data_IF_007009102694
#
_entry.id   IF_007009102694
#
_cell.length_a   1.000
_cell.length_b   1.000
_cell.length_c   1.000
_cell.angle_alpha   90.00
_cell.angle_beta   90.00
_cell.angle_gamma   90.00
#
_symmetry.space_group_name_H-M   'P 1'
#
loop_
_entity.id
_entity.type
_entity.pdbx_description
1 polymer ?
#
# COMPACT_ATOMS: atom_id res chain seq x y z
N UNK A 1 10.22 -1.14 -22.78
CA UNK A 1 9.31 -0.53 -23.82
C UNK A 1 10.04 0.86 -23.62
N UNK A 2 9.60 1.93 -24.68
CA UNK A 2 10.49 3.41 -24.67
C UNK A 2 10.13 4.21 -23.44
N UNK A 3 10.62 5.01 -22.78
CA UNK A 3 10.64 5.86 -21.51
C UNK A 3 9.51 7.54 -22.35
N UNK A 4 9.02 7.62 -21.97
CA UNK A 4 7.86 8.49 -21.94
C UNK A 4 7.69 9.63 -20.93
N UNK A 5 7.86 11.35 -21.64
CA UNK A 5 7.58 12.27 -20.83
C UNK A 5 5.82 12.26 -20.54
N UNK A 6 4.93 12.24 -19.72
CA UNK A 6 3.90 12.93 -19.46
C UNK A 6 3.43 14.07 -18.93
N UNK A 7 2.47 14.54 -18.57
CA UNK A 7 1.96 15.74 -17.99
C UNK A 7 1.13 14.91 -17.06
N UNK A 8 0.65 15.30 -15.80
CA UNK A 8 -0.39 15.25 -14.77
C UNK A 8 -0.84 16.40 -14.04
N UNK A 9 -2.17 16.60 -14.50
CA UNK A 9 -2.52 17.88 -13.92
C UNK A 9 -4.33 17.86 -12.86
N UNK A 10 -4.16 18.21 -11.79
CA UNK A 10 -5.33 18.36 -11.25
C UNK A 10 -5.73 19.64 -10.86
N UNK A 11 -7.15 20.30 -11.20
CA UNK A 11 -7.74 21.37 -10.56
C UNK A 11 -8.33 20.68 -9.44
N UNK A 12 -7.95 20.92 -7.98
CA UNK A 12 -8.58 20.94 -6.69
C UNK A 12 -9.96 21.12 -6.71
N UNK A 13 -10.74 19.93 -6.51
CA UNK A 13 -12.01 20.01 -6.53
C UNK A 13 -12.59 20.80 -5.02
N UNK A 14 -11.81 19.85 -4.04
CA UNK A 14 -12.25 20.03 -2.63
C UNK A 14 -11.22 20.26 -1.62
N UNK A 15 -11.49 21.81 -0.43
CA UNK A 15 -10.23 21.74 0.04
C UNK A 15 -10.24 20.92 1.00
N UNK A 16 -8.89 20.70 1.69
CA UNK A 16 -8.60 19.90 2.19
C UNK A 16 -8.50 18.64 2.98
N UNK A 17 -8.72 18.37 1.26
CA UNK A 17 -9.09 16.38 0.96
C UNK A 17 -7.40 16.31 -0.08
N UNK A 18 -7.46 14.84 0.16
CA UNK A 18 -6.59 14.50 -0.54
C UNK A 18 -6.61 13.69 -1.89
N UNK A 19 -6.37 14.51 -2.88
CA UNK A 19 -6.47 14.32 -4.17
C UNK A 19 -5.67 13.75 -5.02
N UNK A 20 -5.58 12.76 -6.23
CA UNK A 20 -4.55 11.71 -6.65
C UNK A 20 -4.34 12.97 -7.83
N UNK A 21 -2.72 13.15 -7.87
CA UNK A 21 -2.37 14.17 -9.07
C UNK A 21 -1.74 13.22 -10.15
N UNK A 22 -1.39 11.77 -9.46
CA UNK A 22 -0.71 10.56 -10.20
C UNK A 22 -0.72 9.66 -9.72
N UNK A 23 -0.89 7.97 -10.61
CA UNK A 23 -0.40 7.11 -10.72
C UNK A 23 0.55 6.66 -11.29
N UNK A 24 1.73 5.98 -11.07
CA UNK A 24 2.31 5.33 -11.28
C UNK A 24 2.10 4.19 -12.03
N UNK A 25 2.10 3.57 -13.27
CA UNK A 25 1.89 2.69 -13.84
C UNK A 25 2.21 1.31 -13.44
N UNK A 26 1.03 0.18 -13.37
CA UNK A 26 1.85 -1.10 -12.51
C UNK A 26 3.05 -1.52 -13.63
N UNK A 27 3.07 -1.96 -14.58
CA UNK A 27 4.19 -2.39 -15.65
C UNK A 27 4.98 -1.78 -15.97
N UNK A 28 5.65 -0.62 -15.35
CA UNK A 28 6.76 0.84 -15.56
C UNK A 28 7.76 0.27 -14.41
N UNK A 29 9.16 0.71 -14.90
CA UNK A 29 10.14 0.40 -14.10
C UNK A 29 10.48 1.18 -13.04
N UNK A 30 9.97 2.15 -13.46
CA UNK A 30 9.81 3.63 -12.21
C UNK A 30 9.00 4.45 -13.18
N UNK A 31 8.96 5.87 -12.31
CA UNK A 31 8.26 7.21 -12.67
C UNK A 31 8.62 8.32 -11.84
N UNK A 32 8.93 8.90 -12.65
CA UNK A 32 10.07 10.47 -12.22
C UNK A 32 8.85 11.43 -12.46
N UNK A 33 8.94 12.08 -10.81
CA UNK A 33 8.32 13.49 -11.27
C UNK A 33 10.07 14.62 -10.98
N UNK A 34 9.70 15.44 -12.26
CA UNK A 34 10.78 16.09 -12.53
C UNK A 34 10.40 17.56 -12.71
N UNK A 35 9.31 17.79 -12.35
CA UNK A 35 8.68 19.07 -11.65
C UNK A 35 7.50 18.95 -11.46
N UNK A 36 7.39 19.68 -10.29
CA UNK A 36 5.67 19.94 -9.89
C UNK A 36 5.38 21.32 -9.35
N UNK A 37 4.33 21.55 -10.10
CA UNK A 37 3.78 23.17 -9.55
C UNK A 37 2.41 23.05 -8.94
N UNK A 38 2.68 24.26 -7.90
CA UNK A 38 1.16 24.51 -6.93
C UNK A 38 0.85 26.09 -7.62
N UNK A 39 -0.06 26.25 -8.51
CA UNK A 39 -0.37 27.41 -8.78
C UNK A 39 -1.71 28.00 -8.41
N UNK A 40 -1.83 28.91 -7.30
CA UNK A 40 -2.72 29.82 -6.38
C UNK A 40 -3.67 30.52 -7.30
N UNK A 41 -4.53 30.27 -7.71
CA UNK A 41 -5.66 31.07 -8.49
C UNK A 41 -6.47 32.07 -7.50
N UNK A 42 -6.61 32.10 -6.27
CA UNK A 42 -7.29 32.82 -5.43
C UNK A 42 -7.01 34.08 -5.53
N UNK A 43 -7.57 34.83 -5.62
CA UNK A 43 -7.34 36.52 -6.31
C UNK A 43 -6.54 37.08 -5.05
N UNK A 44 -7.13 36.80 -3.56
CA UNK A 44 -6.48 37.34 -2.14
C UNK A 44 -5.88 36.63 -1.04
N UNK A 45 -6.33 35.37 -1.45
CA UNK A 45 -6.08 34.04 0.00
C UNK A 45 -4.81 33.73 -0.49
N UNK A 46 -3.80 33.25 0.71
CA UNK A 46 -3.02 32.14 0.57
C UNK A 46 -3.66 31.17 0.80
N UNK A 47 -3.11 29.99 -0.39
CA UNK A 47 -2.93 28.74 -0.42
C UNK A 47 -2.00 27.81 0.11
N UNK A 48 -2.22 27.67 1.43
CA UNK A 48 -1.13 26.49 1.51
C UNK A 48 -1.49 25.07 1.34
N UNK A 49 -0.16 24.40 0.73
CA UNK A 49 -0.71 23.31 -0.30
C UNK A 49 0.50 22.33 0.23
N UNK A 50 -0.37 20.92 0.50
CA UNK A 50 0.58 19.74 0.68
C UNK A 50 0.93 18.69 -0.54
N UNK A 51 1.84 18.25 -0.29
CA UNK A 51 2.31 17.05 -1.66
C UNK A 51 2.54 16.27 -0.63
N UNK A 52 2.18 14.86 -1.35
CA UNK A 52 2.19 13.21 -0.43
C UNK A 52 2.61 11.97 -1.25
N UNK A 53 3.41 11.40 -0.87
CA UNK A 53 4.05 10.06 -1.90
C UNK A 53 2.77 8.94 -0.78
N UNK A 54 1.87 8.10 -1.71
CA UNK A 54 1.60 6.91 -1.16
C UNK A 54 2.50 5.87 -1.75
N UNK A 55 3.15 5.43 -1.15
CA UNK A 55 3.85 4.22 -1.66
C UNK A 55 3.23 2.48 -1.50
N UNK A 56 2.46 1.79 -3.02
CA UNK A 56 2.24 1.00 -2.90
C UNK A 56 2.84 -0.30 -2.52
N UNK A 57 3.85 -0.50 -2.27
CA UNK A 57 4.88 -1.73 -2.19
C UNK A 57 4.17 -2.30 -0.53
N UNK A 58 3.85 -1.32 0.18
CA UNK A 58 3.48 -1.54 1.69
C UNK A 58 2.28 -0.95 2.52
N UNK A 59 0.60 -0.29 1.59
CA UNK A 59 -0.10 -0.74 1.97
C UNK A 59 -0.59 -1.22 2.70
N UNK A 60 -1.19 -0.87 3.73
CA UNK A 60 -1.66 -1.53 4.43
C UNK A 60 -1.48 -3.04 4.54
N UNK A 61 0.09 -3.31 4.87
CA UNK A 61 0.15 -5.41 4.99
C UNK A 61 0.15 -5.32 6.14
N UNK A 62 -0.15 -7.07 6.39
CA UNK A 62 -0.15 -7.36 7.68
C UNK A 62 0.57 -7.34 8.65
N UNK A 63 0.70 -6.10 10.10
CA UNK A 63 1.23 -6.20 10.86
C UNK A 63 1.68 -7.32 12.28
N UNK A 64 0.71 -7.67 12.57
CA UNK A 64 0.13 -9.17 13.45
C UNK A 64 -0.79 -9.71 13.11
N UNK A 65 -0.89 -10.70 13.76
CA UNK A 65 -2.21 -11.97 13.92
C UNK A 65 -2.60 -12.20 15.12
N UNK A 66 -3.75 -12.55 15.21
CA UNK A 66 -4.50 -13.08 16.53
C UNK A 66 -3.88 -14.09 17.02
N UNK A 67 -3.78 -15.40 16.22
CA UNK A 67 -3.22 -16.26 16.78
C UNK A 67 -1.93 -16.78 15.97
N UNK A 68 -1.05 -16.99 15.70
CA UNK A 68 0.17 -17.52 14.54
C UNK A 68 0.48 -19.06 14.93
N UNK A 69 -0.37 -19.53 16.57
CA UNK A 69 0.04 -21.02 16.70
C UNK A 69 -0.71 -21.99 16.39
N UNK A 70 -2.01 -22.15 15.56
CA UNK A 70 -3.12 -22.20 15.78
C UNK A 70 -2.92 -24.13 16.03
N UNK A 71 -3.93 -24.98 16.87
CA UNK A 71 -3.81 -26.15 17.41
C UNK A 71 -5.18 -26.56 16.84
N UNK A 72 -4.63 -28.05 16.99
CA UNK A 72 -5.72 -29.24 16.41
C UNK A 72 -7.56 -28.96 17.34
N UNK A 73 -8.50 -29.00 16.75
CA UNK A 73 -9.85 -28.61 17.61
C UNK A 73 -10.28 -27.18 18.00
N UNK A 74 -9.58 -26.11 17.59
CA UNK A 74 -9.74 -24.65 16.94
C UNK A 74 -10.31 -24.87 15.46
N UNK A 75 -10.95 -23.66 15.59
CA UNK A 75 -12.12 -24.11 14.21
C UNK A 75 -11.22 -22.96 13.13
N UNK A 76 -9.92 -22.45 13.44
CA UNK A 76 -8.71 -22.20 12.97
C UNK A 76 -7.46 -23.10 12.07
N UNK A 77 -7.60 -24.19 12.48
CA UNK A 77 -6.60 -25.33 11.94
C UNK A 77 -7.62 -26.61 11.18
N UNK A 78 -7.49 -27.09 9.89
CA UNK A 78 -8.36 -27.99 9.52
C UNK A 78 -7.71 -29.43 10.36
N UNK A 79 -6.76 -29.18 10.19
CA UNK A 79 -5.75 -30.77 11.02
C UNK A 79 -4.24 -30.63 10.50
N UNK A 80 -3.57 -31.66 11.44
CA UNK A 80 -2.30 -31.39 11.27
C UNK A 80 -1.75 -31.56 10.18
N UNK A 81 -0.35 -31.01 10.12
CA UNK A 81 -0.14 -30.48 8.86
C UNK A 81 1.59 -31.40 8.26
N UNK A 82 2.47 -31.58 7.71
CA UNK A 82 3.54 -32.40 8.30
C UNK A 82 4.51 -32.13 9.08
N UNK A 83 4.89 -33.58 10.06
CA UNK A 83 5.59 -32.82 11.07
C UNK A 83 7.03 -32.85 10.92
N UNK A 84 7.32 -31.36 11.50
CA UNK A 84 8.85 -31.32 11.77
C UNK A 84 9.53 -30.88 10.93
N UNK A 85 8.97 -30.00 9.87
CA UNK A 85 9.05 -29.03 8.97
C UNK A 85 9.32 -27.72 8.73
N UNK A 86 9.86 -27.16 8.06
CA UNK A 86 10.48 -25.92 8.33
C UNK A 86 9.97 -25.22 6.64
N UNK A 87 9.45 -24.37 6.39
CA UNK A 87 9.13 -23.58 5.11
C UNK A 87 9.49 -22.16 5.07
N UNK A 88 9.85 -21.67 4.31
CA UNK A 88 10.00 -19.83 3.98
C UNK A 88 9.56 -19.46 2.91
N UNK A 89 8.70 -18.14 3.15
CA UNK A 89 8.67 -17.27 1.68
C UNK A 89 7.22 -17.76 1.13
N UNK A 90 6.34 -18.39 1.75
CA UNK A 90 4.89 -19.10 1.83
C UNK A 90 4.30 -18.67 1.28
N UNK A 91 3.35 -17.77 0.32
CA UNK A 91 2.34 -16.93 0.43
C UNK A 91 1.08 -17.54 0.83
N UNK A 92 -0.05 -16.94 1.18
CA UNK A 92 -1.13 -16.68 1.59
C UNK A 92 -2.06 -17.43 0.34
N UNK A 93 -3.27 -18.12 0.51
CA UNK A 93 -3.31 -18.96 -0.70
C UNK A 93 -5.03 -18.50 -1.24
N UNK A 94 -5.68 -18.16 -0.03
CA UNK A 94 -7.18 -16.90 -0.45
C UNK A 94 -6.86 -15.57 1.09
N UNK A 95 -7.68 -15.25 1.14
CA UNK A 95 -7.85 -13.59 2.08
C UNK A 95 -9.64 -13.40 1.81
N UNK A 96 -10.25 -13.51 2.82
CA UNK A 96 -11.85 -12.94 3.06
C UNK A 96 -12.15 -11.65 4.11
N UNK A 97 -12.38 -10.93 3.36
CA UNK A 97 -12.63 -9.18 4.65
C UNK A 97 -13.87 -9.66 5.43
N UNK A 98 -14.21 -8.89 5.80
CA UNK A 98 -15.10 -8.34 6.93
C UNK A 98 -16.37 -8.88 6.40
N UNK A 99 -16.84 -9.01 5.55
CA UNK A 99 -17.73 -9.11 4.81
C UNK A 99 -17.95 -10.50 4.07
N UNK A 100 -16.76 -11.26 4.58
CA UNK A 100 -16.76 -12.59 3.78
C UNK A 100 -16.33 -12.46 2.40
N UNK A 101 -16.40 -11.56 1.21
CA UNK A 101 -16.06 -11.50 0.40
C UNK A 101 -14.28 -11.78 -0.06
N UNK A 102 -13.88 -12.51 -0.70
CA UNK A 102 -12.49 -12.84 -1.04
C UNK A 102 -12.08 -11.30 -1.66
N UNK A 103 -11.08 -10.90 -0.78
CA UNK A 103 -10.35 -9.46 -0.82
C UNK A 103 -9.20 -9.62 -2.10
N UNK A 104 -9.15 -8.41 -2.49
CA UNK A 104 -7.79 -8.08 -3.11
C UNK A 104 -6.29 -7.96 -3.06
N UNK A 105 -6.23 -8.25 -1.36
CA UNK A 105 -5.19 -8.42 -1.06
C UNK A 105 -4.46 -8.95 -0.98
N UNK A 106 -2.86 -9.17 -0.89
CA UNK A 106 -2.20 -10.03 -2.13
C UNK A 106 -0.67 -9.66 -1.08
N UNK A 107 0.46 -10.68 -1.57
CA UNK A 107 1.50 -10.57 -1.23
C UNK A 107 2.28 -11.20 0.27
N UNK A 108 1.30 -11.36 1.29
CA UNK A 108 1.67 -11.79 2.44
C UNK A 108 2.51 -12.90 2.59
N UNK A 109 3.90 -13.23 2.85
CA UNK A 109 4.33 -13.81 2.94
C UNK A 109 4.39 -14.67 4.34
N UNK A 110 5.06 -15.65 4.59
CA UNK A 110 5.18 -16.34 5.87
C UNK A 110 6.37 -17.37 6.38
N UNK A 111 7.28 -17.61 7.07
CA UNK A 111 7.35 -18.71 7.82
C UNK A 111 6.94 -19.63 8.57
N UNK A 112 7.16 -20.57 8.40
CA UNK A 112 5.99 -21.77 8.88
C UNK A 112 6.71 -23.01 9.46
N UNK A 113 6.72 -23.07 10.93
CA UNK A 113 7.53 -24.25 11.29
C UNK A 113 6.44 -25.28 12.12
N UNK A 114 6.54 -26.23 11.60
CA UNK A 114 5.60 -27.71 12.28
C UNK A 114 6.57 -28.58 13.39
N UNK A 115 5.43 -28.51 14.14
CA UNK A 115 5.87 -29.17 15.57
C UNK A 115 6.23 -30.77 15.35
N UNK A 116 6.53 -31.77 16.36
CA UNK A 116 6.77 -33.39 15.96
C UNK A 116 5.13 -33.78 15.75
N UNK A 117 3.65 -33.21 16.27
CA UNK A 117 2.90 -33.30 15.79
C UNK A 117 1.76 -32.75 14.50
N UNK A 118 2.61 -31.77 13.83
CA UNK A 118 2.14 -31.44 12.75
C UNK A 118 1.43 -29.82 12.95
N UNK A 119 1.79 -29.24 14.30
CA UNK A 119 1.25 -28.17 14.57
C UNK A 119 1.70 -26.84 14.08
N UNK A 120 1.42 -25.87 12.88
CA UNK A 120 2.25 -24.78 12.74
C UNK A 120 2.23 -23.53 13.41
N UNK A 121 3.02 -23.14 13.40
CA UNK A 121 3.66 -21.96 13.83
C UNK A 121 3.97 -20.80 12.62
N UNK A 122 3.16 -19.68 12.63
CA UNK A 122 3.30 -18.78 11.80
C UNK A 122 4.28 -17.68 12.06
N UNK A 123 5.25 -17.25 11.20
CA UNK A 123 6.38 -15.82 11.28
C UNK A 123 5.80 -14.80 10.11
N UNK A 124 5.48 -13.86 10.75
CA UNK A 124 5.28 -12.88 8.88
C UNK A 124 6.21 -12.80 8.32
N UNK A 125 6.89 -12.81 7.27
CA UNK A 125 8.05 -12.42 6.65
C UNK A 125 7.93 -11.45 5.41
N UNK A 126 6.98 -11.14 5.03
CA UNK A 126 6.80 -10.06 4.16
C UNK A 126 5.25 -9.70 4.51
N UNK A 127 4.75 -8.19 4.46
CA UNK A 127 3.57 -7.64 5.17
C UNK A 127 2.83 -8.04 4.09
N UNK A 128 2.70 -7.73 2.92
CA UNK A 128 1.57 -7.72 1.80
C UNK A 128 1.35 -6.27 1.63
N UNK A 129 0.10 -6.40 1.12
CA UNK A 129 -0.39 -5.18 0.79
C UNK A 129 -2.27 -5.45 0.60
N UNK A 130 -2.91 -3.76 1.26
CA UNK A 130 -4.20 -4.38 1.01
C UNK A 130 -4.87 -4.77 1.82
N UNK A 131 -4.54 -5.41 3.46
CA UNK A 131 -5.32 -5.81 4.27
C UNK A 131 -5.96 -4.87 5.00
N UNK A 132 -6.81 -5.33 5.89
CA UNK A 132 -7.64 -4.92 7.06
C UNK A 132 -7.40 -5.36 7.84
N UNK A 133 -7.92 -4.85 9.13
CA UNK A 133 -8.14 -5.66 10.44
C UNK A 133 -9.28 -6.28 9.95
N UNK A 134 -9.30 -7.49 10.95
CA UNK A 134 -10.15 -8.83 10.48
C UNK A 134 -9.74 -9.41 9.60
N UNK A 135 -9.52 -9.41 8.68
CA UNK A 135 -9.22 -10.08 7.53
C UNK A 135 -8.78 -11.75 8.02
N UNK A 136 -9.89 -12.41 7.56
CA UNK A 136 -9.14 -13.79 7.78
C UNK A 136 -8.01 -13.98 6.27
N UNK A 137 -6.94 -14.66 6.78
CA UNK A 137 -5.59 -15.16 5.99
C UNK A 137 -6.10 -16.81 6.21
N UNK A 138 -6.24 -17.11 4.93
CA UNK A 138 -6.01 -18.89 4.53
C UNK A 138 -4.59 -19.08 3.78
N UNK A 139 -3.80 -20.10 4.62
CA UNK A 139 -2.72 -21.35 4.55
C UNK A 139 -2.81 -22.38 4.15
N UNK A 140 -2.40 -22.39 2.92
CA UNK A 140 -2.32 -24.17 3.07
C UNK A 140 -1.19 -24.90 3.30
N UNK A 141 -1.02 -25.94 3.64
CA UNK A 141 0.22 -26.48 4.39
C UNK A 141 1.00 -26.73 2.60
N UNK A 142 2.50 -26.38 2.61
CA UNK A 142 3.26 -26.30 1.73
C UNK A 142 3.98 -27.92 1.82
N UNK A 143 3.50 -28.83 2.38
CA UNK A 143 4.11 -29.69 2.60
C UNK A 143 2.99 -30.80 1.47
N UNK A 144 3.00 -31.88 1.96
CA UNK A 144 2.45 -33.08 1.38
C UNK A 144 0.77 -33.21 1.10
N UNK A 145 0.12 -32.47 2.70
CA UNK A 145 -1.02 -32.42 2.94
C UNK A 145 -1.88 -31.22 2.10
N UNK A 146 -3.33 -31.58 2.33
CA UNK A 146 -4.22 -30.39 1.59
C UNK A 146 -4.88 -29.45 3.23
N UNK A 147 -4.35 -29.72 3.98
CA UNK A 147 -4.77 -29.52 5.48
C UNK A 147 -4.45 -27.75 5.44
N UNK A 148 -5.42 -26.73 6.07
CA UNK A 148 -5.55 -25.21 6.00
C UNK A 148 -5.15 -24.78 7.22
N UNK A 149 -4.32 -23.78 7.69
CA UNK A 149 -4.53 -22.92 8.74
C UNK A 149 -5.39 -21.38 8.58
N UNK A 150 -6.26 -20.66 9.34
CA UNK A 150 -6.73 -19.45 8.96
C UNK A 150 -6.07 -18.40 10.05
N UNK A 151 -5.84 -17.15 9.45
CA UNK A 151 -5.23 -16.62 10.70
C UNK A 151 -6.02 -14.83 10.41
N UNK A 152 -6.32 -14.09 11.75
CA UNK A 152 -6.84 -13.05 11.71
C UNK A 152 -5.86 -12.25 11.71
N UNK A 153 -6.41 -11.12 10.53
CA UNK A 153 -5.17 -9.69 10.94
C UNK A 153 -5.62 -8.75 12.13
N UNK A 154 -4.97 -8.82 12.88
CA UNK A 154 -5.11 -8.14 14.07
C UNK A 154 -4.42 -6.45 13.97
N UNK A 155 -3.47 -6.29 13.40
CA UNK A 155 -3.31 -4.87 12.65
C UNK A 155 -2.48 -4.81 11.56
N UNK A 156 -2.69 -3.92 10.52
CA UNK A 156 -2.02 -3.61 9.42
C UNK A 156 -0.96 -2.63 9.76
N UNK A 157 0.33 -2.59 8.86
CA UNK A 157 1.67 -2.10 8.61
C UNK A 157 1.60 -1.61 7.52
N UNK A 158 2.27 0.08 7.69
CA UNK A 158 2.86 0.96 6.08
C UNK A 158 1.29 1.53 5.21
N UNK A 159 1.67 1.78 4.75
CA UNK A 159 2.15 2.92 4.45
C UNK A 159 1.17 4.46 5.07
N UNK A 160 1.92 5.60 6.05
CA UNK A 160 1.33 6.46 5.79
C UNK A 160 1.85 7.11 4.65
N UNK A 161 1.06 7.96 4.23
CA UNK A 161 1.39 8.79 3.07
C UNK A 161 2.93 9.78 3.38
N UNK A 162 3.75 9.45 3.26
CA UNK A 162 5.09 9.96 3.08
C UNK A 162 4.93 11.47 2.57
N UNK A 163 4.94 12.34 3.49
CA UNK A 163 4.63 14.16 3.09
C UNK A 163 6.11 14.32 2.56
N UNK A 164 5.55 14.93 1.57
CA UNK A 164 7.07 15.73 1.03
C UNK A 164 7.35 17.34 1.18
N UNK A 165 5.69 17.59 1.37
CA UNK A 165 6.00 19.44 1.31
C UNK A 165 4.60 18.93 2.17
N UNK A 166 4.52 20.17 3.07
CA UNK A 166 3.31 20.16 5.08
C UNK A 166 2.59 21.68 4.69
N UNK A 167 1.67 21.77 4.44
CA UNK A 167 1.08 23.19 4.58
C UNK A 167 1.98 24.13 4.00
N UNK A 168 2.60 23.86 2.81
CA UNK A 168 3.58 25.01 2.60
C UNK A 168 2.74 26.27 1.96
N UNK A 169 2.76 27.65 2.54
CA UNK A 169 2.13 28.58 1.78
C UNK A 169 2.33 29.22 0.27
N UNK A 170 1.14 29.47 -0.50
CA UNK A 170 1.28 29.66 -1.65
C UNK A 170 0.49 30.91 -2.01
N UNK A 171 1.29 32.45 -2.10
CA UNK A 171 0.30 33.84 -2.06
C UNK A 171 -0.53 33.96 -3.13
N UNK A 172 -1.52 34.56 -2.86
CA UNK A 172 -2.73 34.86 -4.33
C UNK A 172 -1.97 35.13 -5.57
N UNK A 173 -2.45 34.67 -6.63
CA UNK A 173 -2.03 34.99 -8.06
C UNK A 173 -0.62 34.38 -8.33
N UNK A 174 -0.10 33.70 -6.95
CA UNK A 174 1.26 32.90 -7.31
C UNK A 174 1.54 31.11 -7.64
N UNK A 175 2.60 30.71 -8.03
CA UNK A 175 3.02 29.65 -7.77
C UNK A 175 4.40 29.36 -7.65
N UNK A 176 4.07 28.17 -6.66
CA UNK A 176 5.14 27.32 -6.16
C UNK A 176 5.69 26.32 -7.07
N UNK A 177 6.82 25.82 -7.14
CA UNK A 177 7.96 25.21 -8.01
C UNK A 177 8.65 24.28 -7.19
N UNK A 178 8.41 22.87 -7.77
CA UNK A 178 9.37 22.31 -6.76
C UNK A 178 9.96 21.51 -8.05
N UNK A 179 11.73 21.95 -8.10
CA UNK A 179 12.41 21.62 -8.91
C UNK A 179 13.25 19.90 -8.25
N UNK A 180 12.86 18.79 -7.42
CA UNK A 180 13.44 18.07 -6.80
C UNK A 180 12.66 16.76 -7.50
N UNK A 181 13.65 15.97 -7.87
CA UNK A 181 13.08 14.55 -8.78
C UNK A 181 12.39 13.99 -7.18
N UNK A 182 11.28 13.58 -8.04
CA UNK A 182 10.80 12.30 -6.81
C UNK A 182 10.55 10.99 -7.68
N UNK A 183 11.16 10.08 -7.10
CA UNK A 183 11.28 8.80 -8.18
C UNK A 183 10.17 7.60 -6.99
N UNK A 184 9.14 7.17 -8.43
CA UNK A 184 7.98 6.41 -7.61
C UNK A 184 8.21 4.84 -8.13
N UNK A 185 8.19 4.01 -7.06
CA UNK A 185 7.99 2.68 -7.63
C UNK A 185 6.70 2.31 -8.39
N UNK A 186 6.72 1.48 -9.31
CA UNK A 186 4.88 1.06 -10.02
C UNK A 186 4.19 1.12 -8.75
N UNK A 187 2.86 1.47 -9.18
CA UNK A 187 1.97 1.61 -8.85
C UNK A 187 1.58 2.45 -7.47
N UNK A 188 2.97 3.47 -6.88
CA UNK A 188 2.77 4.42 -5.86
C UNK A 188 2.13 5.46 -6.71
N UNK A 189 1.47 6.58 -6.04
CA UNK A 189 0.62 7.63 -6.43
C UNK A 189 1.33 8.82 -5.11
N UNK A 190 1.03 9.87 -6.23
CA UNK A 190 0.88 11.08 -5.99
C UNK A 190 0.07 11.98 -5.60
N UNK A 191 -0.34 12.39 -3.86
CA UNK A 191 -1.55 13.08 -3.64
C UNK A 191 -1.11 14.12 -3.39
N UNK A 192 -1.86 15.26 -3.16
CA UNK A 192 -1.91 16.38 -3.34
C UNK A 192 -3.04 17.20 -2.77
N UNK A 193 -2.87 17.70 -1.65
CA UNK A 193 -4.38 18.83 -1.02
C UNK A 193 -4.00 20.26 -1.15
N UNK A 194 -5.13 20.84 -0.31
CA UNK A 194 -4.56 22.52 -0.48
C UNK A 194 -5.64 22.90 0.65
N UNK A 195 -6.04 24.00 0.98
CA UNK A 195 -6.41 24.87 1.75
C UNK A 195 -7.56 25.73 1.41
N UNK A 196 -7.62 25.78 0.09
CA UNK A 196 -8.54 26.06 -0.93
C UNK A 196 -8.77 25.20 -2.30
N UNK A 197 -9.78 25.53 -3.09
CA UNK A 197 -10.31 24.53 -3.95
C UNK A 197 -10.00 25.52 -5.62
N UNK A 198 -9.59 26.75 -4.95
CA UNK A 198 -9.00 27.45 -6.49
C UNK A 198 -7.66 27.01 -6.69
N UNK A 199 -6.86 26.71 -6.33
CA UNK A 199 -5.41 25.91 -6.58
C UNK A 199 -5.33 24.83 -7.84
N UNK A 200 -4.58 24.68 -9.21
CA UNK A 200 -4.17 24.10 -9.51
C UNK A 200 -2.79 23.47 -9.51
N UNK A 201 -2.61 22.39 -9.82
CA UNK A 201 -1.35 21.34 -9.41
C UNK A 201 -1.37 20.98 -11.19
N UNK A 202 0.58 21.15 -11.62
CA UNK A 202 0.71 20.31 -12.64
C UNK A 202 2.13 19.67 -12.52
N UNK A 203 2.36 18.50 -12.67
CA UNK A 203 3.27 17.43 -12.77
C UNK A 203 4.03 16.99 -14.17
N UNK A 204 5.24 17.39 -14.43
CA UNK A 204 5.95 16.48 -15.92
C UNK A 204 6.75 15.11 -15.39
N UNK A 205 6.35 14.17 -15.55
CA UNK A 205 6.36 12.85 -15.29
C UNK A 205 7.21 11.98 -16.43
N UNK A 206 8.75 11.62 -16.05
CA UNK A 206 9.09 10.71 -17.11
C UNK A 206 9.07 9.41 -16.40
N UNK A 207 8.28 8.50 -17.43
CA UNK A 207 8.28 7.00 -17.44
C UNK A 207 9.10 6.17 -17.92
N UNK A 208 9.54 5.41 -16.93
CA UNK A 208 10.37 4.42 -17.23
C UNK A 208 9.97 3.37 -17.64
N UNK A 209 10.05 2.63 -18.69
CA UNK A 209 9.68 1.30 -18.89
C UNK A 209 10.74 -0.30 -19.50
#
# INVERSE_FOLDING_TARGET
MASSFKNAHRAIEQANTDEVLYTAGSTLTAAIIHACYFANKHVTATCSVTLKIADDSNKNGVGSVTDATPTTGESNLSGAWEAGKSWTNISQTSVVDNNGTIAASSGAKFSILTDSSGLPTFTITTPGKNYGQNYVITVTDPGSTSNTATLTVLTVTGALDMTILQQVPVPPNTTLSLDKPLNLAPSDVVKVQTTHNSAEVFASVLEQS
#
